data_IF_436449637001
#
_entry.id   IF_436449637001
#
_cell.length_a   1.000
_cell.length_b   1.000
_cell.length_c   1.000
_cell.angle_alpha   90.00
_cell.angle_beta   90.00
_cell.angle_gamma   90.00
#
_symmetry.space_group_name_H-M   'P 1'
#
loop_
_entity.id
_entity.type
_entity.pdbx_description
1 polymer ?
#
# COMPACT_ATOMS: atom_id res chain seq x y z
N UNK A 1 -7.13 11.83 -3.41
CA UNK A 1 -5.78 12.44 -3.91
C UNK A 1 -6.37 13.41 -4.59
N UNK A 2 -6.38 14.96 -5.18
CA UNK A 2 -6.06 15.58 -6.07
C UNK A 2 -5.45 14.99 -7.08
N UNK A 3 -5.39 14.86 -8.65
CA UNK A 3 -4.55 14.08 -9.50
C UNK A 3 -3.83 15.77 -10.24
N UNK A 4 -2.56 16.34 -9.74
CA UNK A 4 -2.46 17.53 -10.18
C UNK A 4 -1.27 18.03 -11.65
N UNK A 5 -1.55 16.56 -12.37
CA UNK A 5 -0.61 16.05 -13.54
C UNK A 5 -0.93 16.69 -14.60
N UNK A 6 -0.73 17.86 -15.22
CA UNK A 6 -1.31 18.98 -16.11
C UNK A 6 -0.89 18.49 -17.85
N UNK A 7 0.51 17.82 -17.63
CA UNK A 7 0.90 17.40 -19.15
C UNK A 7 0.22 16.14 -19.55
N UNK A 8 -0.81 16.37 -20.39
CA UNK A 8 -2.26 15.44 -20.75
C UNK A 8 -2.50 15.46 -22.35
N UNK A 9 -2.62 14.52 -22.53
CA UNK A 9 -2.78 14.15 -24.00
C UNK A 9 -4.13 15.27 -24.18
N UNK A 10 -3.99 16.12 -25.73
CA UNK A 10 -4.25 17.07 -25.95
C UNK A 10 -5.78 16.90 -26.28
N UNK A 11 -7.02 18.01 -25.40
CA UNK A 11 -8.07 17.65 -25.52
C UNK A 11 -8.85 16.90 -24.45
N UNK A 12 -7.88 16.21 -24.00
CA UNK A 12 -8.05 15.48 -22.34
C UNK A 12 -8.90 16.47 -21.11
N UNK A 13 -9.68 16.31 -20.52
CA UNK A 13 -10.11 17.19 -19.30
C UNK A 13 -9.43 16.51 -17.90
N UNK A 14 -9.12 17.59 -17.04
CA UNK A 14 -8.52 17.09 -15.93
C UNK A 14 -8.22 15.79 -14.88
N UNK A 15 -7.65 14.93 -14.90
CA UNK A 15 -7.48 13.69 -14.40
C UNK A 15 -8.56 13.61 -13.36
N UNK A 16 -9.33 12.25 -12.93
CA UNK A 16 -10.20 12.59 -11.72
C UNK A 16 -9.34 12.17 -10.47
N UNK A 17 -9.48 12.36 -9.77
CA UNK A 17 -8.74 12.47 -8.27
C UNK A 17 -8.45 10.73 -8.07
N UNK A 18 -7.56 10.64 -7.67
CA UNK A 18 -7.14 9.75 -7.24
C UNK A 18 -7.80 9.00 -6.08
N UNK A 19 -8.31 7.42 -6.40
CA UNK A 19 -9.14 7.29 -5.12
C UNK A 19 -8.96 6.04 -4.32
N UNK A 20 -8.35 5.99 -2.90
CA UNK A 20 -7.81 4.65 -2.48
C UNK A 20 -8.72 4.01 -2.30
N UNK A 21 -9.00 2.74 -2.14
CA UNK A 21 -9.87 1.84 -1.53
C UNK A 21 -9.07 0.84 -0.77
N UNK A 22 -8.85 0.92 0.91
CA UNK A 22 -8.26 -0.53 1.51
C UNK A 22 -9.44 -1.33 2.41
N UNK A 23 -9.23 -2.43 2.33
CA UNK A 23 -9.99 -3.14 3.32
C UNK A 23 -8.58 -3.77 4.24
N UNK A 24 -8.65 -4.25 5.54
CA UNK A 24 -7.53 -4.91 6.52
C UNK A 24 -8.11 -5.84 7.35
N UNK A 25 -7.74 -6.20 7.43
CA UNK A 25 -8.24 -7.61 8.41
C UNK A 25 -7.06 -8.19 9.84
N UNK A 26 -6.98 -7.88 10.41
CA UNK A 26 -5.60 -8.42 11.15
C UNK A 26 -6.17 -8.53 12.42
N UNK A 27 -5.09 -9.15 13.60
CA UNK A 27 -4.64 -9.82 14.81
C UNK A 27 -3.68 -9.15 15.61
N UNK A 28 -4.15 -8.54 17.03
CA UNK A 28 -2.72 -8.50 17.85
C UNK A 28 -3.23 -8.67 18.93
N UNK A 29 -2.04 -9.62 19.21
CA UNK A 29 -1.75 -10.85 20.62
C UNK A 29 -0.47 -10.09 21.16
N UNK A 30 -0.98 -10.02 22.56
CA UNK A 30 0.17 -9.50 23.65
C UNK A 30 0.29 -10.97 24.92
N UNK A 31 1.25 -12.15 24.58
CA UNK A 31 1.43 -12.73 25.26
C UNK A 31 1.92 -12.15 27.18
N UNK A 32 2.90 -11.02 26.79
CA UNK A 32 3.30 -10.75 28.13
C UNK A 32 3.64 -9.05 27.38
N UNK A 33 3.34 -7.94 28.87
CA UNK A 33 3.80 -6.82 28.82
C UNK A 33 4.74 -6.52 27.70
N UNK A 34 5.95 -7.29 27.81
CA UNK A 34 7.02 -7.40 26.99
C UNK A 34 7.51 -7.94 25.45
N UNK A 35 6.20 -8.54 24.95
CA UNK A 35 5.87 -9.26 23.50
C UNK A 35 4.29 -8.76 22.72
N UNK A 36 4.49 -8.21 21.78
CA UNK A 36 3.69 -7.92 21.34
C UNK A 36 3.57 -8.45 19.48
N UNK A 37 3.01 -9.06 19.47
CA UNK A 37 2.74 -9.67 17.87
C UNK A 37 1.28 -9.31 17.26
N UNK A 38 1.77 -8.77 15.88
CA UNK A 38 0.57 -8.20 14.97
C UNK A 38 0.57 -9.18 13.64
N UNK A 39 -0.62 -9.59 13.19
CA UNK A 39 -0.78 -10.52 11.79
C UNK A 39 -1.67 -9.56 11.53
N UNK A 40 -1.61 -9.25 9.62
CA UNK A 40 -3.00 -8.11 9.23
C UNK A 40 -2.63 -8.86 7.68
N UNK A 41 -3.95 -8.64 7.13
CA UNK A 41 -3.65 -9.10 5.74
C UNK A 41 -4.84 -8.05 5.34
N UNK A 42 -4.07 -7.60 4.17
CA UNK A 42 -4.75 -5.84 3.58
C UNK A 42 -5.32 -6.05 1.86
N UNK A 43 -6.30 -5.50 1.81
CA UNK A 43 -6.47 -5.44 -0.21
C UNK A 43 -6.98 -3.62 -0.32
N UNK A 44 -5.96 -3.27 -1.00
CA UNK A 44 -5.75 -1.94 -1.13
C UNK A 44 -5.88 -1.51 -3.13
N UNK A 45 -6.91 -1.23 -3.36
CA UNK A 45 -7.33 -0.82 -4.33
C UNK A 45 -6.91 0.46 -4.64
N UNK A 46 -6.46 1.46 -5.40
CA UNK A 46 -5.89 2.37 -5.85
C UNK A 46 -6.76 2.61 -7.56
N UNK A 47 -6.97 3.65 -7.71
CA UNK A 47 -7.73 4.11 -9.08
C UNK A 47 -7.71 5.22 -9.45
N UNK A 48 -7.55 5.92 -10.88
CA UNK A 48 -6.97 6.94 -11.17
C UNK A 48 -6.00 7.47 -10.76
N UNK A 49 -4.75 6.42 -10.90
CA UNK A 49 -3.54 6.27 -10.60
C UNK A 49 -2.74 7.23 -12.27
N UNK A 50 -2.69 8.12 -12.02
CA UNK A 50 -1.94 9.25 -14.03
C UNK A 50 -0.53 8.41 -13.50
N UNK A 51 -0.20 7.81 -14.78
CA UNK A 51 1.17 6.79 -14.74
C UNK A 51 1.98 7.89 -16.38
N UNK A 52 3.22 7.85 -16.14
CA UNK A 52 3.59 8.69 -17.57
C UNK A 52 3.86 7.33 -18.61
N UNK A 53 3.16 8.42 -19.71
CA UNK A 53 3.70 7.40 -21.24
C UNK A 53 4.56 7.72 -21.78
N UNK A 54 5.84 7.08 -21.76
CA UNK A 54 7.07 7.86 -22.24
C UNK A 54 7.16 7.55 -24.07
N UNK A 55 6.68 6.64 -24.06
CA UNK A 55 5.57 6.69 -25.98
C UNK A 55 5.31 7.64 -26.22
N UNK A 56 4.51 8.26 -25.42
CA UNK A 56 3.13 9.11 -26.38
C UNK A 56 3.88 10.39 -25.34
N UNK A 57 4.05 11.16 -24.43
CA UNK A 57 5.10 12.14 -24.14
C UNK A 57 4.14 13.06 -23.00
N UNK A 58 3.10 12.38 -22.63
CA UNK A 58 2.28 12.71 -21.49
C UNK A 58 1.78 11.37 -20.93
N UNK A 59 1.16 12.03 -19.71
CA UNK A 59 0.62 11.25 -18.55
C UNK A 59 -0.55 10.74 -18.99
N UNK A 60 -1.02 9.43 -18.85
CA UNK A 60 -2.37 8.59 -19.14
C UNK A 60 -2.85 8.08 -17.70
N UNK A 61 -4.26 7.66 -17.65
CA UNK A 61 -4.67 7.27 -16.30
C UNK A 61 -4.63 5.62 -16.71
N UNK A 62 -3.49 5.04 -15.87
CA UNK A 62 -2.99 3.80 -15.87
C UNK A 62 -4.29 3.31 -15.35
N UNK A 63 -5.50 3.26 -14.74
CA UNK A 63 -6.41 2.40 -14.78
C UNK A 63 -6.26 2.25 -12.93
N UNK A 64 -6.22 0.93 -12.67
CA UNK A 64 -6.12 0.74 -10.91
C UNK A 64 -5.01 0.02 -10.89
N UNK A 65 -4.33 0.30 -9.70
CA UNK A 65 -3.42 -0.79 -9.23
C UNK A 65 -3.48 -1.18 -7.74
N UNK A 66 -4.20 -2.71 -7.68
CA UNK A 66 -4.26 -3.18 -6.68
C UNK A 66 -2.92 -4.01 -6.21
N UNK A 67 -2.72 -3.55 -4.29
CA UNK A 67 -2.06 -4.38 -3.73
C UNK A 67 -2.57 -5.48 -2.43
N UNK A 68 -2.34 -6.29 -2.67
CA UNK A 68 -2.71 -7.38 -1.43
C UNK A 68 -1.59 -8.25 -0.91
N UNK A 69 -1.76 -8.33 0.59
CA UNK A 69 -0.65 -8.86 1.13
C UNK A 69 -0.46 -9.38 2.23
N UNK A 70 0.27 -10.03 2.96
CA UNK A 70 0.14 -10.28 4.99
C UNK A 70 1.16 -9.79 5.41
N UNK A 71 0.97 -8.89 6.54
CA UNK A 71 2.22 -8.60 7.20
C UNK A 71 1.92 -9.32 8.58
N UNK A 72 2.99 -9.74 9.20
CA UNK A 72 3.23 -10.43 10.35
C UNK A 72 4.64 -9.54 11.18
N UNK A 73 4.24 -9.12 12.04
CA UNK A 73 5.13 -8.76 12.91
C UNK A 73 5.29 -9.07 14.47
N UNK A 74 6.40 -8.89 15.49
CA UNK A 74 7.24 -9.44 16.45
C UNK A 74 7.99 -8.57 16.94
N UNK A 75 7.34 -8.05 18.51
CA UNK A 75 8.21 -7.90 19.43
C UNK A 75 8.54 -8.22 20.75
N UNK A 76 9.50 -8.47 21.13
CA UNK A 76 9.71 -9.15 22.17
C UNK A 76 11.10 -8.49 22.78
N UNK A 77 11.27 -8.30 23.97
CA UNK A 77 12.20 -8.27 25.30
C UNK A 77 12.14 -9.47 26.05
N UNK A 78 13.51 -9.78 25.67
CA UNK A 78 13.73 -11.42 25.96
C UNK A 78 14.71 -11.32 27.49
N UNK A 79 15.22 -10.68 27.50
CA UNK A 79 15.84 -10.33 28.79
C UNK A 79 16.02 -8.70 28.77
N UNK A 80 16.51 -7.98 29.79
CA UNK A 80 16.69 -6.30 30.18
C UNK A 80 17.28 -6.16 29.21
N UNK A 81 18.73 -6.62 28.57
CA UNK A 81 19.72 -6.27 27.69
C UNK A 81 19.02 -7.02 26.35
N UNK A 82 18.06 -7.38 25.73
CA UNK A 82 18.02 -8.11 24.52
C UNK A 82 16.52 -7.73 24.06
N UNK A 83 16.46 -6.91 22.69
CA UNK A 83 15.26 -6.30 22.24
C UNK A 83 15.24 -7.20 21.11
N UNK A 84 14.17 -8.00 20.29
CA UNK A 84 13.97 -8.88 19.39
C UNK A 84 12.73 -8.10 18.46
N UNK A 85 12.96 -7.88 17.11
CA UNK A 85 12.21 -7.02 16.09
C UNK A 85 12.23 -8.17 15.05
N UNK A 86 11.06 -8.53 15.03
CA UNK A 86 11.05 -9.86 13.42
C UNK A 86 9.76 -9.20 12.69
N UNK A 87 9.92 -8.90 11.38
CA UNK A 87 8.67 -8.46 10.39
C UNK A 87 8.62 -9.39 9.26
N UNK A 88 7.80 -9.91 8.95
CA UNK A 88 7.70 -10.69 7.70
C UNK A 88 6.66 -10.05 6.77
N UNK A 89 6.54 -9.71 5.55
CA UNK A 89 5.73 -9.02 4.32
C UNK A 89 5.90 -10.16 3.08
N UNK A 90 4.49 -10.41 2.86
CA UNK A 90 4.07 -11.01 1.36
C UNK A 90 3.17 -9.68 0.58
N UNK A 91 3.65 -9.32 -0.37
CA UNK A 91 2.77 -8.38 -0.85
C UNK A 91 2.76 -9.05 -2.77
N UNK A 92 1.72 -8.59 -3.15
CA UNK A 92 1.32 -9.16 -4.37
C UNK A 92 0.64 -7.96 -4.92
N UNK A 93 1.08 -7.04 -5.99
CA UNK A 93 1.02 -5.77 -6.44
C UNK A 93 0.73 -5.55 -7.93
N UNK A 94 -0.34 -5.91 -8.13
CA UNK A 94 -0.46 -5.81 -9.85
C UNK A 94 -1.65 -4.28 -10.49
N UNK A 95 -1.00 -4.35 -11.68
CA UNK A 95 -2.47 -3.29 -12.14
C UNK A 95 -3.43 -3.62 -13.44
N UNK A 96 -4.21 -3.29 -12.98
CA UNK A 96 -5.45 -4.07 -12.91
C UNK A 96 -6.75 -3.23 -13.98
#
# INVERSE_FOLDING_TARGET
EPNLQTNRAPGVAPFDPSEGKQVEVGVKYQPTPTALMTLAMYDLTQSNVATWNSAAGWYENSGKVRSKGVEAEAHATFFDNLNLIASYTWTDAETV
#
